data_IF_761593718009
#
_entry.id   IF_761593718009
#
_cell.length_a   1.000
_cell.length_b   1.000
_cell.length_c   1.000
_cell.angle_alpha   90.00
_cell.angle_beta   90.00
_cell.angle_gamma   90.00
#
_symmetry.space_group_name_H-M   'P 1'
#
loop_
_entity.id
_entity.type
_entity.pdbx_description
1 polymer ?
#
# COMPACT_ATOMS: atom_id res chain seq x y z
N UNK A 1 10.87 1.37 -1.91
CA UNK A 1 11.60 0.76 -2.53
C UNK A 1 10.52 -0.68 -1.75
N UNK A 2 10.25 -2.00 -2.23
CA UNK A 2 10.19 -3.23 -1.63
C UNK A 2 10.58 -4.67 -2.77
N UNK A 3 10.54 -5.56 -1.70
CA UNK A 3 11.08 -6.34 -2.31
C UNK A 3 10.32 -7.90 -1.59
N UNK A 4 10.33 -9.18 -2.83
CA UNK A 4 9.46 -10.14 -2.39
C UNK A 4 11.21 -11.29 -2.79
N UNK A 5 10.57 -12.48 -2.98
CA UNK A 5 11.65 -13.62 -3.20
C UNK A 5 11.95 -13.66 -5.09
N UNK A 6 11.29 -13.40 -5.59
CA UNK A 6 11.52 -13.40 -7.12
C UNK A 6 11.87 -11.90 -7.86
N UNK A 7 11.50 -10.60 -7.25
CA UNK A 7 11.66 -9.42 -7.64
C UNK A 7 11.92 -7.54 -6.77
N UNK A 8 12.59 -6.94 -7.31
CA UNK A 8 13.07 -5.97 -6.11
C UNK A 8 12.05 -4.82 -6.70
N UNK A 9 11.07 -3.85 -6.18
CA UNK A 9 10.52 -2.84 -6.99
C UNK A 9 10.77 -1.52 -5.97
N UNK A 10 11.47 -0.25 -7.14
CA UNK A 10 11.22 0.93 -6.35
C UNK A 10 10.27 2.08 -7.36
N UNK A 11 10.10 2.70 -6.31
CA UNK A 11 9.34 4.23 -6.68
C UNK A 11 10.17 4.98 -7.28
N UNK A 12 9.94 5.84 -8.30
CA UNK A 12 10.91 6.93 -8.66
C UNK A 12 10.01 8.48 -8.66
N UNK A 13 11.21 9.53 -8.33
CA UNK A 13 10.21 10.66 -8.63
C UNK A 13 9.90 11.08 -9.60
N UNK A 14 9.80 10.65 -11.11
CA UNK A 14 8.36 10.68 -11.83
C UNK A 14 7.23 9.74 -12.31
N UNK A 15 6.95 9.44 -10.93
CA UNK A 15 5.69 8.37 -10.79
C UNK A 15 5.90 7.38 -11.19
N UNK A 16 6.95 6.24 -11.78
CA UNK A 16 6.60 5.16 -12.18
C UNK A 16 7.52 4.31 -10.82
N UNK A 17 7.08 2.73 -11.29
CA UNK A 17 8.06 2.08 -10.21
C UNK A 17 8.80 0.93 -11.57
N UNK A 18 9.99 1.29 -10.98
CA UNK A 18 10.97 0.39 -11.87
C UNK A 18 10.59 -1.25 -10.67
N UNK A 19 10.95 -2.64 -11.90
CA UNK A 19 11.16 -3.33 -11.08
C UNK A 19 12.30 -4.53 -11.27
N UNK A 20 13.12 -5.30 -10.96
CA UNK A 20 14.00 -6.05 -11.46
C UNK A 20 13.87 -7.73 -10.58
N UNK A 21 13.67 -8.35 -11.74
CA UNK A 21 14.35 -9.85 -10.55
C UNK A 21 15.40 -9.80 -9.65
N UNK A 22 15.31 -10.44 -8.65
CA UNK A 22 15.96 -10.69 -7.30
C UNK A 22 15.46 -11.75 -6.30
N UNK A 23 16.27 -12.79 -5.91
CA UNK A 23 17.78 -12.18 -6.15
C UNK A 23 18.44 -12.76 -7.44
N UNK A 24 19.70 -12.20 -8.11
CA UNK A 24 19.66 -12.39 -9.50
C UNK A 24 21.29 -12.72 -9.62
N UNK A 25 21.79 -13.95 -10.05
CA UNK A 25 22.89 -13.89 -10.03
C UNK A 25 23.97 -13.22 -11.06
N UNK A 26 23.22 -12.37 -12.25
CA UNK A 26 23.79 -10.85 -13.00
C UNK A 26 23.17 -10.02 -12.61
N UNK A 27 24.05 -8.70 -12.40
CA UNK A 27 23.23 -7.39 -12.03
C UNK A 27 23.04 -7.05 -13.21
N UNK A 28 21.48 -7.24 -13.67
CA UNK A 28 21.33 -6.42 -14.48
C UNK A 28 21.10 -4.66 -14.33
N UNK A 29 21.31 -3.94 -14.80
CA UNK A 29 21.24 -2.77 -14.63
C UNK A 29 19.70 -1.93 -15.14
N UNK A 30 18.99 -2.75 -16.51
CA UNK A 30 17.98 -2.92 -16.93
C UNK A 30 16.64 -3.50 -16.16
N UNK A 31 15.57 -2.02 -15.52
CA UNK A 31 14.63 -3.26 -15.46
C UNK A 31 14.01 -4.06 -16.56
N UNK A 32 13.24 -5.29 -15.64
CA UNK A 32 12.40 -5.98 -16.45
C UNK A 32 10.89 -5.83 -16.55
N UNK A 33 10.79 -4.92 -15.49
CA UNK A 33 9.06 -3.71 -16.50
C UNK A 33 9.16 -2.66 -15.45
N UNK A 34 8.68 -1.66 -15.99
CA UNK A 34 7.93 -0.32 -15.65
C UNK A 34 6.83 -0.15 -15.45
N UNK A 35 6.32 0.07 -14.02
CA UNK A 35 4.95 0.08 -13.98
C UNK A 35 4.62 1.82 -13.82
N UNK A 36 3.80 2.04 -15.02
CA UNK A 36 3.59 3.55 -15.02
C UNK A 36 2.00 3.63 -14.71
N UNK A 37 1.74 4.88 -14.10
CA UNK A 37 0.22 5.10 -13.88
C UNK A 37 -0.27 6.64 -13.10
N UNK A 38 1.41 6.76 -11.94
CA UNK A 38 1.08 7.73 -11.10
C UNK A 38 1.59 9.23 -11.83
N UNK A 39 1.35 10.47 -11.23
CA UNK A 39 1.31 11.54 -12.19
C UNK A 39 2.22 12.46 -11.11
N UNK A 40 2.71 11.74 -10.13
CA UNK A 40 3.72 12.48 -9.02
C UNK A 40 4.21 11.52 -8.70
N UNK A 41 5.63 11.80 -7.65
CA UNK A 41 6.61 10.79 -6.92
C UNK A 41 5.87 9.54 -6.58
N UNK A 42 6.19 8.52 -6.91
CA UNK A 42 5.80 7.07 -6.15
C UNK A 42 6.57 7.20 -4.48
N UNK A 43 6.10 7.52 -3.45
CA UNK A 43 6.51 7.81 -2.06
C UNK A 43 6.68 6.26 -1.10
N UNK A 44 5.87 5.19 -1.43
CA UNK A 44 6.01 3.99 -0.50
C UNK A 44 4.95 3.06 -1.51
N UNK A 45 5.66 2.05 -0.83
CA UNK A 45 5.86 0.75 -1.80
C UNK A 45 5.34 -0.18 -0.54
N UNK A 46 4.50 -1.20 -0.60
CA UNK A 46 3.65 -2.18 0.04
C UNK A 46 3.87 -3.56 -1.00
N UNK A 47 4.10 -4.93 -0.60
CA UNK A 47 3.69 -6.37 -1.12
C UNK A 47 3.27 -7.28 -0.03
N UNK A 48 1.65 -7.44 -1.10
CA UNK A 48 1.32 -8.91 -0.50
C UNK A 48 1.80 -10.26 -1.43
N UNK A 49 1.22 -11.23 -0.95
CA UNK A 49 1.35 -12.19 -2.19
C UNK A 49 1.29 -12.10 -3.35
N UNK A 50 0.09 -11.28 -3.93
CA UNK A 50 -0.37 -11.23 -5.02
C UNK A 50 -0.94 -9.71 -5.93
N UNK A 51 -0.18 -8.71 -5.06
CA UNK A 51 -0.26 -7.43 -5.32
C UNK A 51 0.62 -6.66 -4.73
N UNK A 52 1.24 -5.71 -5.34
CA UNK A 52 1.45 -4.54 -5.05
C UNK A 52 1.05 -3.16 -4.85
N UNK A 53 1.37 -2.39 -4.08
CA UNK A 53 0.69 -1.42 -3.72
C UNK A 53 1.38 -0.09 -3.49
N UNK A 54 0.83 1.05 -3.81
CA UNK A 54 1.77 2.58 -4.07
C UNK A 54 1.49 3.13 -3.91
N UNK A 55 2.03 4.36 -2.75
CA UNK A 55 1.26 5.65 -2.30
C UNK A 55 2.28 6.33 -3.42
N UNK A 56 1.18 7.77 -3.86
CA UNK A 56 2.13 8.65 -4.20
C UNK A 56 1.22 10.44 -4.07
N UNK A 57 2.69 11.17 -3.91
CA UNK A 57 2.25 12.35 -3.50
C UNK A 57 0.98 13.02 -4.83
N UNK A 58 0.59 12.13 -5.87
CA UNK A 58 -0.81 12.31 -6.53
C UNK A 58 -1.75 12.29 -6.00
N UNK A 59 -1.56 11.97 -4.67
CA UNK A 59 -3.38 11.66 -3.18
C UNK A 59 -3.56 10.44 -3.80
N UNK A 60 -3.07 9.26 -4.21
CA UNK A 60 -3.73 8.35 -4.74
C UNK A 60 -3.07 7.32 -4.22
N UNK A 61 -3.63 5.85 -4.01
CA UNK A 61 -2.71 4.48 -4.18
C UNK A 61 -3.09 3.68 -5.39
N UNK A 62 -2.07 3.33 -5.52
CA UNK A 62 -2.51 2.27 -7.06
C UNK A 62 -1.96 0.40 -6.34
N UNK A 63 -3.23 0.05 -7.26
CA UNK A 63 -2.98 -1.74 -6.82
C UNK A 63 -2.31 -2.01 -8.02
N UNK A 64 -1.49 -2.84 -8.01
CA UNK A 64 -0.69 -4.10 -9.54
C UNK A 64 -0.80 -5.33 -9.23
N UNK A 65 -1.37 -6.00 -9.83
CA UNK A 65 -1.36 -7.49 -9.70
C UNK A 65 0.38 -7.72 -10.46
N UNK A 66 1.10 -8.68 -9.09
CA UNK A 66 2.24 -9.00 -9.40
C UNK A 66 2.80 -10.27 -10.96
N UNK A 67 1.39 -11.13 -10.86
CA UNK A 67 1.83 -11.48 -12.08
C UNK A 67 1.61 -11.48 -13.37
N UNK A 68 0.76 -10.57 -13.99
CA UNK A 68 1.08 -9.45 -14.84
C UNK A 68 1.71 -8.45 -15.03
N UNK A 69 2.19 -7.94 -13.31
CA UNK A 69 2.92 -6.12 -13.48
C UNK A 69 1.89 -5.41 -14.56
N UNK A 70 0.71 -5.22 -13.85
CA UNK A 70 -0.33 -3.99 -14.49
C UNK A 70 -0.96 -3.70 -13.33
N UNK A 71 -1.40 -2.74 -13.47
CA UNK A 71 -2.37 -1.77 -12.73
C UNK A 71 -3.86 -2.39 -12.86
N UNK A 72 -4.46 -2.45 -11.86
CA UNK A 72 -5.64 -3.32 -11.59
C UNK A 72 -6.66 -2.45 -10.49
N UNK A 73 -6.37 -0.99 -9.71
CA UNK A 73 -6.98 -0.52 -9.31
C UNK A 73 -6.48 0.82 -8.76
N UNK A 74 -6.92 1.84 -9.25
CA UNK A 74 -6.55 3.12 -8.37
C UNK A 74 -7.80 3.77 -7.36
N UNK A 75 -7.04 3.87 -6.15
CA UNK A 75 -7.91 4.55 -4.79
C UNK A 75 -7.66 5.89 -4.40
N UNK A 76 -8.88 6.26 -4.95
CA UNK A 76 -8.72 8.31 -4.59
C UNK A 76 -9.45 8.79 -3.46
N UNK A 77 -9.60 8.05 -2.27
CA UNK A 77 -10.27 8.38 -0.97
C UNK A 77 -9.06 10.25 -0.25
N UNK A 78 -7.56 9.48 -0.95
CA UNK A 78 -7.14 10.96 0.17
C UNK A 78 -6.99 11.77 -0.70
N UNK A 79 -7.38 12.89 0.23
CA UNK A 79 -7.03 14.59 -0.47
C UNK A 79 -5.78 15.44 -0.42
N UNK A 80 -4.81 14.74 0.22
CA UNK A 80 -3.50 14.95 -0.15
C UNK A 80 -2.48 13.95 -0.31
N UNK A 81 -0.94 14.05 -0.27
CA UNK A 81 -0.14 13.28 -0.51
C UNK A 81 -0.05 12.20 0.15
N UNK A 82 -0.37 10.61 -0.26
CA UNK A 82 -0.36 9.46 0.39
C UNK A 82 1.42 9.15 0.75
N UNK A 83 1.71 9.26 2.35
CA UNK A 83 3.01 9.01 2.84
C UNK A 83 3.31 7.78 3.22
N UNK A 84 2.44 7.39 3.38
CA UNK A 84 3.16 5.75 4.07
C UNK A 84 1.89 4.50 3.37
N UNK A 85 1.96 3.81 2.80
CA UNK A 85 1.20 2.02 2.51
C UNK A 85 1.72 1.00 2.70
N UNK A 86 0.62 -0.08 3.70
CA UNK A 86 1.44 -0.94 4.53
C UNK A 86 -0.12 -2.04 4.17
N UNK A 87 0.76 -2.73 3.54
CA UNK A 87 -0.45 -4.57 3.52
C UNK A 87 -0.45 -5.52 4.72
N UNK A 88 -1.50 -6.46 4.94
CA UNK A 88 -1.24 -7.68 5.47
C UNK A 88 -2.57 -8.18 5.13
N UNK A 89 -2.43 -9.75 5.13
CA UNK A 89 -3.23 -10.46 4.90
C UNK A 89 -4.28 -9.77 3.01
N UNK A 90 -5.54 -9.42 3.40
CA UNK A 90 -6.77 -8.92 2.69
C UNK A 90 -6.30 -7.29 2.69
N UNK A 91 -5.91 -6.83 3.47
CA UNK A 91 -6.35 -5.29 4.44
C UNK A 91 -4.97 -4.35 3.46
N UNK A 92 -5.40 -3.27 3.23
CA UNK A 92 -4.76 -2.40 3.24
C UNK A 92 -4.97 -1.29 4.33
N UNK A 93 -3.88 -0.37 4.65
CA UNK A 93 -3.99 1.20 5.63
C UNK A 93 -2.32 1.61 4.77
N UNK A 94 -3.35 2.91 4.91
CA UNK A 94 -2.53 4.06 4.54
C UNK A 94 -2.55 5.15 5.08
N UNK A 95 -1.54 6.03 5.05
CA UNK A 95 -1.82 7.01 5.81
C UNK A 95 -1.24 8.45 4.62
N UNK A 96 -1.73 9.84 4.95
CA UNK A 96 -1.32 10.67 4.21
C UNK A 96 -0.97 12.80 4.66
N UNK A 97 -0.94 13.50 4.07
CA UNK A 97 -0.75 14.55 4.59
C UNK A 97 -2.21 14.73 4.60
N UNK A 98 -3.51 14.63 4.43
CA UNK A 98 -4.39 14.76 4.46
C UNK A 98 -5.00 14.50 5.76
N UNK A 99 -3.94 14.66 7.01
CA UNK A 99 -4.03 13.96 8.48
C UNK A 99 -5.23 12.85 8.83
N UNK A 100 -5.20 12.20 7.82
CA UNK A 100 -5.95 10.88 7.79
C UNK A 100 -5.20 9.57 7.50
N UNK A 101 -5.81 8.57 8.44
CA UNK A 101 -5.24 7.30 8.09
C UNK A 101 -6.46 6.62 8.19
N UNK A 102 -6.76 5.47 6.30
CA UNK A 102 -7.59 4.65 6.53
C UNK A 102 -7.20 3.25 6.22
N UNK A 103 -8.35 2.54 6.39
CA UNK A 103 -8.24 1.04 6.19
C UNK A 103 -8.61 0.56 4.92
N UNK A 104 -8.33 0.07 4.12
CA UNK A 104 -8.96 -0.36 2.67
C UNK A 104 -9.00 -2.31 3.45
N UNK A 105 -10.24 -2.43 2.56
CA UNK A 105 -10.85 -3.85 2.43
C UNK A 105 -11.36 -4.27 1.31
N UNK A 106 -11.62 -5.22 0.97
CA UNK A 106 -12.30 -6.11 -0.34
C UNK A 106 -13.67 -6.14 0.27
N UNK A 107 -14.74 -5.27 -0.96
CA UNK A 107 -15.96 -5.53 -1.59
C UNK A 107 -16.09 -6.79 -1.74
N UNK A 108 -17.69 -7.15 -2.23
CA UNK A 108 -18.27 -7.94 -2.40
C UNK A 108 -17.99 -7.78 -4.29
N UNK A 109 -18.02 -6.77 -4.92
CA UNK A 109 -17.22 -6.82 -5.50
C UNK A 109 -15.25 -7.26 -6.05
N UNK A 110 -14.36 -7.88 -5.20
CA UNK A 110 -13.39 -7.72 -4.95
C UNK A 110 -12.80 -6.52 -5.54
N UNK A 111 -13.14 -5.21 -4.88
CA UNK A 111 -12.38 -4.04 -5.35
C UNK A 111 -11.65 -3.33 -3.74
N UNK A 112 -11.14 -3.25 -3.48
CA UNK A 112 -10.62 -2.49 -2.25
C UNK A 112 -11.18 -0.98 -1.96
N UNK A 113 -11.88 -0.97 -1.07
CA UNK A 113 -12.46 0.14 -0.42
C UNK A 113 -12.39 0.10 1.09
N UNK A 114 -12.65 1.81 1.52
CA UNK A 114 -12.13 2.60 2.85
C UNK A 114 -13.31 1.48 3.24
N UNK A 115 -12.96 1.00 4.56
CA UNK A 115 -13.59 0.57 5.68
C UNK A 115 -13.48 1.38 6.72
N UNK A 116 -12.50 2.12 7.43
CA UNK A 116 -12.28 2.84 8.00
C UNK A 116 -11.75 4.13 7.74
N UNK A 117 -12.04 5.25 8.31
CA UNK A 117 -11.41 6.07 8.47
C UNK A 117 -10.62 7.01 9.54
N UNK A 118 -9.75 7.25 9.97
CA UNK A 118 -9.13 7.69 11.16
C UNK A 118 -8.55 9.62 11.04
N UNK A 119 -9.44 10.66 11.76
CA UNK A 119 -8.48 12.17 11.26
C UNK A 119 -7.94 12.52 12.89
N UNK A 120 -6.89 13.26 12.78
CA UNK A 120 -6.20 13.82 13.72
C UNK A 120 -6.84 14.41 14.60
N UNK A 121 -7.69 15.84 13.73
CA UNK A 121 -9.14 16.15 14.20
C UNK A 121 -9.78 16.02 15.49
N UNK A 122 -9.57 14.41 15.10
CA UNK A 122 -10.48 13.72 16.57
C UNK A 122 -9.54 13.46 17.97
N UNK A 123 -9.36 14.11 18.24
CA UNK A 123 -8.59 13.87 19.97
C UNK A 123 -10.00 13.65 20.93
N UNK A 124 -10.51 12.25 20.47
CA UNK A 124 -11.09 11.42 21.52
C UNK A 124 -10.30 10.44 21.67
N UNK A 125 -9.76 10.11 22.90
CA UNK A 125 -8.86 9.40 23.00
C UNK A 125 -9.50 7.96 23.67
N UNK A 126 -10.84 7.80 23.37
CA UNK A 126 -11.66 6.11 23.45
C UNK A 126 -11.22 5.79 22.46
N UNK A 127 -11.51 6.04 20.95
CA UNK A 127 -11.66 5.50 19.33
C UNK A 127 -10.34 5.01 19.11
N UNK A 128 -8.88 5.35 19.41
CA UNK A 128 -7.80 4.63 19.69
C UNK A 128 -7.83 3.57 20.49
N UNK A 129 -8.46 3.80 21.75
CA UNK A 129 -8.18 2.83 22.59
C UNK A 129 -9.50 1.38 22.34
N UNK A 130 -10.30 1.96 21.67
CA UNK A 130 -11.62 0.82 20.81
C UNK A 130 -10.60 0.18 19.48
N UNK A 131 -9.95 0.72 19.10
CA UNK A 131 -9.28 -0.27 17.22
C UNK A 131 -8.07 -0.81 18.00
N UNK A 132 -7.67 -0.68 19.25
CA UNK A 132 -6.02 -1.54 19.99
C UNK A 132 -7.01 -2.67 20.75
N UNK A 133 -8.33 -2.35 21.78
CA UNK A 133 -9.09 -3.38 22.30
C UNK A 133 -9.72 -4.81 21.63
N UNK A 134 -9.62 -4.60 20.10
CA UNK A 134 -10.52 -5.58 18.89
C UNK A 134 -9.48 -6.76 18.84
N UNK A 135 -8.28 -6.75 19.34
CA UNK A 135 -7.18 -7.92 19.61
C UNK A 135 -6.71 -8.47 20.74
N UNK A 136 -7.61 -8.94 21.69
CA UNK A 136 -7.22 -9.61 22.81
C UNK A 136 -6.55 -11.03 22.46
N UNK A 137 -5.29 -11.35 22.54
CA UNK A 137 -5.14 -12.44 21.95
C UNK A 137 -5.71 -13.37 23.17
N UNK A 138 -5.85 -14.36 23.15
CA UNK A 138 -6.47 -15.21 23.97
C UNK A 138 -5.04 -16.20 23.94
N UNK A 139 -4.48 -15.71 25.05
CA UNK A 139 -3.60 -17.10 25.96
C UNK A 139 -3.93 -17.94 26.03
N UNK A 140 -3.86 -18.94 25.74
CA UNK A 140 -4.34 -20.47 26.22
C UNK A 140 -3.67 -20.71 26.95
N UNK A 141 -3.21 -20.46 28.37
CA UNK A 141 -2.96 -21.50 29.06
C UNK A 141 -3.13 -23.07 28.99
N UNK A 142 -2.07 -23.69 29.14
CA UNK A 142 -2.36 -25.36 29.45
C UNK A 142 -1.60 -25.03 30.58
#
# INVERSE_FOLDING_TARGET
MTINDDMLFAGTGDGRIMAWKFPSKEISAKPVAILGGHERPVISLSISATSLYSGSLDKTIKVWDLTTLQGVQTLYEHRAAVTSVLCWDQKLLSCALDKTVKIWTLSESRSLQVKYTHAEEHVSTAYLLLMLKIHPQTVSSK
#
